data_IF_498031234767
#
_entry.id   IF_498031234767
#
_cell.length_a   1.000
_cell.length_b   1.000
_cell.length_c   1.000
_cell.angle_alpha   90.00
_cell.angle_beta   90.00
_cell.angle_gamma   90.00
#
_symmetry.space_group_name_H-M   'P 1'
#
loop_
_entity.id
_entity.type
_entity.pdbx_description
1 polymer ?
#
# COMPACT_ATOMS: atom_id res chain seq x y z
N UNK A 1 -27.03 -7.63 14.73
CA UNK A 1 -26.51 -8.25 13.59
C UNK A 1 -25.41 -8.88 13.61
N UNK A 2 -25.18 -9.50 13.69
CA UNK A 2 -24.23 -10.58 13.73
C UNK A 2 -23.31 -10.11 12.46
N UNK A 3 -22.15 -9.90 12.81
CA UNK A 3 -21.23 -9.36 11.59
C UNK A 3 -20.03 -11.06 11.82
N UNK A 4 -19.89 -12.11 11.53
CA UNK A 4 -19.22 -13.28 12.17
C UNK A 4 -18.26 -13.33 10.87
N UNK A 5 -17.67 -12.42 10.68
CA UNK A 5 -16.17 -12.74 10.05
C UNK A 5 -15.52 -13.82 10.74
N UNK A 6 -15.56 -14.87 9.91
CA UNK A 6 -14.40 -16.00 10.29
C UNK A 6 -13.19 -15.85 10.09
N UNK A 7 -12.55 -16.55 11.15
CA UNK A 7 -10.93 -16.66 11.10
C UNK A 7 -10.18 -17.00 9.68
N UNK A 8 -11.23 -17.47 9.61
CA UNK A 8 -10.67 -18.60 8.02
C UNK A 8 -10.66 -17.40 7.02
N UNK A 9 -12.11 -16.24 6.90
CA UNK A 9 -11.68 -15.35 6.02
C UNK A 9 -10.45 -14.40 6.11
N UNK A 10 -9.94 -14.19 7.33
CA UNK A 10 -8.64 -13.21 7.75
C UNK A 10 -7.93 -13.73 6.70
N UNK A 11 -7.55 -15.17 7.60
CA UNK A 11 -6.35 -16.05 7.20
C UNK A 11 -5.90 -15.35 5.42
N UNK A 12 -6.87 -16.06 4.98
CA UNK A 12 -6.89 -16.04 3.29
C UNK A 12 -6.73 -14.45 2.13
N UNK A 13 -6.79 -13.76 3.38
CA UNK A 13 -7.24 -12.09 2.95
C UNK A 13 -5.25 -11.84 3.30
N UNK A 14 -4.73 -12.04 4.36
CA UNK A 14 -3.47 -11.95 4.52
C UNK A 14 -2.49 -12.52 3.21
N UNK A 15 -2.79 -14.00 2.70
CA UNK A 15 -2.51 -14.97 1.78
C UNK A 15 -3.04 -14.11 0.86
N UNK A 16 -3.82 -13.26 0.23
CA UNK A 16 -3.88 -12.18 -0.68
C UNK A 16 -2.91 -11.07 -0.65
N UNK A 17 -2.79 -9.89 0.48
CA UNK A 17 -2.20 -9.38 0.48
C UNK A 17 -0.13 -10.08 0.03
N UNK A 18 0.04 -10.98 1.01
CA UNK A 18 1.19 -11.54 0.56
C UNK A 18 1.57 -11.71 -0.97
N UNK A 19 0.87 -12.30 -1.81
CA UNK A 19 0.63 -13.01 -3.00
C UNK A 19 0.36 -11.52 -4.08
N UNK A 20 -0.10 -9.93 -3.50
CA UNK A 20 -0.32 -9.67 -4.78
C UNK A 20 1.42 -8.45 -4.16
N UNK A 21 1.62 -8.51 -3.14
CA UNK A 21 3.18 -7.82 -2.33
C UNK A 21 4.18 -8.78 -3.62
N UNK A 22 4.41 -9.75 -3.33
CA UNK A 22 5.11 -10.78 -4.51
C UNK A 22 5.09 -10.66 -5.58
N UNK A 23 3.89 -11.13 -5.94
CA UNK A 23 3.69 -10.84 -7.75
C UNK A 23 4.33 -9.42 -8.06
N UNK A 24 3.31 -8.37 -7.55
CA UNK A 24 4.07 -6.72 -8.07
C UNK A 24 5.45 -6.51 -8.13
N UNK A 25 6.37 -6.92 -6.62
CA UNK A 25 7.98 -6.76 -6.56
C UNK A 25 8.61 -7.84 -8.03
N UNK A 26 7.57 -8.98 -8.12
CA UNK A 26 8.38 -9.84 -9.23
C UNK A 26 8.03 -9.35 -10.63
N UNK A 27 7.15 -8.80 -11.10
CA UNK A 27 7.31 -8.14 -12.25
C UNK A 27 8.18 -6.67 -11.82
N UNK A 28 8.59 -5.77 -11.28
CA UNK A 28 9.01 -5.03 -11.36
C UNK A 28 10.53 -5.25 -11.11
N UNK A 29 11.11 -6.39 -10.50
CA UNK A 29 12.36 -7.12 -10.76
C UNK A 29 12.82 -7.05 -12.10
N UNK A 30 12.28 -7.93 -13.17
CA UNK A 30 12.22 -8.44 -14.22
C UNK A 30 12.49 -7.26 -14.96
N UNK A 31 11.81 -5.82 -14.71
CA UNK A 31 12.29 -4.75 -15.36
C UNK A 31 13.68 -4.24 -15.38
N UNK A 32 14.74 -3.70 -16.58
CA UNK A 32 16.09 -3.69 -16.57
C UNK A 32 15.89 -1.98 -16.78
N UNK A 33 16.90 -1.78 -16.00
CA UNK A 33 16.86 0.01 -14.96
C UNK A 33 17.00 0.66 -16.42
N UNK A 34 18.02 0.31 -17.25
CA UNK A 34 18.29 0.86 -18.43
C UNK A 34 17.16 1.26 -19.64
N UNK A 35 16.58 0.78 -19.32
CA UNK A 35 15.23 0.79 -20.20
C UNK A 35 14.46 1.97 -20.21
N UNK A 36 14.67 2.18 -18.49
CA UNK A 36 13.61 3.42 -17.48
C UNK A 36 14.60 4.53 -17.92
N UNK A 37 15.62 4.29 -17.47
CA UNK A 37 16.63 5.76 -17.35
C UNK A 37 17.83 5.35 -17.52
N UNK A 38 18.96 6.34 -18.01
CA UNK A 38 20.50 6.06 -18.68
C UNK A 38 21.76 7.25 -17.35
N UNK A 39 21.14 7.39 -15.94
CA UNK A 39 21.35 8.21 -15.31
C UNK A 39 22.14 6.83 -14.00
N UNK A 40 23.49 7.40 -13.64
CA UNK A 40 24.28 6.54 -12.95
C UNK A 40 23.48 6.81 -11.33
N UNK A 41 23.68 7.54 -10.87
CA UNK A 41 23.07 7.93 -9.44
C UNK A 41 21.69 7.29 -9.14
N UNK A 42 20.72 7.16 -9.62
CA UNK A 42 19.67 6.44 -9.92
C UNK A 42 19.37 5.06 -9.62
N UNK A 43 20.26 4.38 -10.79
CA UNK A 43 20.47 2.93 -10.99
C UNK A 43 20.60 2.70 -9.05
N UNK A 44 21.41 2.97 -8.38
CA UNK A 44 21.60 2.47 -7.31
C UNK A 44 20.33 2.52 -6.52
N UNK A 45 19.31 3.40 -6.43
CA UNK A 45 18.01 3.95 -5.81
C UNK A 45 17.39 3.08 -6.08
N UNK A 46 17.12 2.29 -7.80
CA UNK A 46 16.08 1.68 -8.36
C UNK A 46 16.17 0.62 -7.64
N UNK A 47 17.42 -0.17 -7.45
CA UNK A 47 17.71 -1.19 -7.18
C UNK A 47 17.32 -1.69 -5.17
N UNK A 48 17.86 -0.54 -4.61
CA UNK A 48 17.31 -0.33 -3.38
C UNK A 48 16.49 -0.35 -2.65
N UNK A 49 15.17 0.61 -3.67
CA UNK A 49 13.80 0.49 -3.61
C UNK A 49 13.10 -0.69 -3.71
N UNK A 50 13.60 -1.78 -4.61
CA UNK A 50 13.01 -2.96 -4.52
C UNK A 50 13.36 -4.09 -3.44
N UNK A 51 14.68 -3.53 -2.75
CA UNK A 51 14.82 -4.35 -1.70
C UNK A 51 14.11 -3.57 -0.36
N UNK A 52 14.32 -2.20 -0.45
CA UNK A 52 13.15 -1.91 0.42
C UNK A 52 11.71 -1.78 0.71
N UNK A 53 11.13 -2.28 -0.43
CA UNK A 53 9.99 -2.58 -0.21
C UNK A 53 9.56 -3.88 0.33
N UNK A 54 10.54 -4.58 -0.26
CA UNK A 54 10.41 -6.30 0.71
C UNK A 54 10.73 -6.34 2.07
N UNK A 55 11.79 -5.63 2.62
CA UNK A 55 11.82 -5.31 3.90
C UNK A 55 10.77 -4.67 4.44
N UNK A 56 10.17 -3.34 4.09
CA UNK A 56 9.39 -3.47 4.86
C UNK A 56 8.13 -3.70 4.99
N UNK A 57 7.91 -5.03 3.95
CA UNK A 57 6.71 -5.90 4.24
C UNK A 57 7.26 -7.05 4.96
N UNK A 58 8.42 -7.54 5.73
CA UNK A 58 8.87 -8.44 6.52
C UNK A 58 8.80 -8.07 7.55
N UNK A 59 9.24 -6.47 7.66
CA UNK A 59 8.53 -5.47 9.34
C UNK A 59 7.43 -5.29 9.72
N UNK A 60 6.82 -5.30 8.62
CA UNK A 60 5.36 -5.34 8.93
C UNK A 60 4.97 -6.72 9.29
N UNK A 61 5.73 -7.29 8.75
CA UNK A 61 5.18 -9.54 9.39
C UNK A 61 5.28 -9.46 10.68
N UNK A 62 6.74 -9.19 10.96
CA UNK A 62 7.16 -9.16 12.31
C UNK A 62 6.62 -8.10 12.99
N UNK A 63 5.94 -7.37 12.52
CA UNK A 63 4.98 -6.34 13.35
C UNK A 63 5.99 -5.66 14.07
N UNK A 64 7.25 -4.96 13.27
CA UNK A 64 8.20 -3.69 13.42
C UNK A 64 7.52 -2.61 12.86
N UNK A 65 6.43 -2.21 13.57
CA UNK A 65 5.69 -1.06 12.74
C UNK A 65 6.42 0.04 12.54
N UNK A 66 6.69 0.63 13.68
CA UNK A 66 7.61 1.92 13.36
C UNK A 66 9.02 1.72 12.44
N UNK A 67 9.40 1.20 12.07
CA UNK A 67 10.79 1.28 11.82
C UNK A 67 10.65 0.84 10.24
N UNK A 68 9.15 0.08 9.78
CA UNK A 68 8.26 -0.17 8.51
C UNK A 68 7.95 1.37 8.24
N UNK A 69 7.18 2.12 9.08
CA UNK A 69 6.42 3.38 9.01
C UNK A 69 7.61 4.09 7.84
N UNK A 70 8.89 4.45 8.81
CA UNK A 70 9.82 4.83 8.60
C UNK A 70 10.46 5.15 7.33
N UNK A 71 10.54 3.73 6.47
CA UNK A 71 10.85 3.01 5.94
C UNK A 71 9.84 3.31 4.72
N UNK A 72 8.79 3.26 4.74
CA UNK A 72 7.63 3.45 3.77
C UNK A 72 8.03 5.08 3.16
N UNK A 73 8.05 5.77 4.43
CA UNK A 73 7.95 7.11 3.86
C UNK A 73 9.03 7.48 2.74
N UNK A 74 10.22 7.02 2.93
CA UNK A 74 11.44 7.22 2.98
C UNK A 74 11.47 6.52 0.87
N UNK A 75 10.86 5.07 0.98
CA UNK A 75 10.71 4.34 -0.32
C UNK A 75 9.54 5.24 -1.55
N UNK A 76 8.73 5.86 -0.53
CA UNK A 76 8.03 6.94 -1.65
C UNK A 76 8.40 7.45 -2.45
N UNK A 77 9.32 8.70 -1.57
CA UNK A 77 10.41 9.79 -1.84
C UNK A 77 11.34 9.30 -3.23
N UNK A 78 11.80 8.61 -2.50
CA UNK A 78 12.60 8.03 -3.44
C UNK A 78 12.21 7.03 -4.99
N UNK A 79 11.16 6.24 -4.64
CA UNK A 79 10.25 5.95 -5.87
C UNK A 79 9.45 7.27 -6.64
N UNK A 80 9.39 8.39 -6.33
CA UNK A 80 9.01 9.91 -6.98
C UNK A 80 10.20 10.31 -7.18
N UNK A 81 11.27 9.98 -6.73
CA UNK A 81 12.57 10.62 -7.53
C UNK A 81 12.76 10.03 -8.92
N UNK A 82 12.97 8.66 -8.35
CA UNK A 82 12.91 7.70 -10.16
C UNK A 82 12.41 8.26 -11.01
N UNK A 83 10.98 8.34 -10.72
CA UNK A 83 9.95 9.01 -12.04
C UNK A 83 10.15 10.41 -12.41
N UNK A 84 10.12 11.16 -11.58
CA UNK A 84 10.79 12.51 -11.55
C UNK A 84 12.04 12.39 -12.71
N UNK A 85 13.00 11.85 -12.34
CA UNK A 85 14.13 11.57 -12.92
C UNK A 85 13.96 11.29 -14.63
N UNK A 86 13.57 9.89 -14.46
CA UNK A 86 12.72 9.22 -15.84
C UNK A 86 12.06 10.64 -16.76
N UNK A 87 11.35 11.14 -16.28
CA UNK A 87 10.73 12.15 -16.99
C UNK A 87 11.34 13.32 -17.68
N UNK A 88 12.47 13.93 -16.41
CA UNK A 88 13.60 14.81 -16.71
C UNK A 88 14.67 14.80 -16.35
N UNK A 89 15.64 14.29 -17.27
CA UNK A 89 16.95 14.06 -16.92
C UNK A 89 17.68 15.27 -16.81
N UNK A 90 17.47 16.63 -16.52
CA UNK A 90 17.52 18.03 -15.99
C UNK A 90 17.48 18.38 -14.91
N UNK A 91 16.46 17.41 -14.24
CA UNK A 91 16.48 18.02 -12.62
C UNK A 91 17.52 17.68 -11.84
N UNK A 92 18.41 19.32 -11.24
CA UNK A 92 19.10 19.53 -10.57
C UNK A 92 18.97 19.13 -9.58
N UNK A 93 19.52 17.92 -8.91
CA UNK A 93 19.37 17.34 -7.43
C UNK A 93 21.07 18.23 -6.78
N UNK A 94 20.43 18.42 -5.18
CA UNK A 94 21.60 19.18 -4.31
C UNK A 94 21.46 19.00 -3.00
N UNK A 95 22.32 19.33 -2.35
CA UNK A 95 21.81 19.23 -0.94
C UNK A 95 20.68 19.71 0.01
N UNK A 96 20.75 20.73 -0.79
CA UNK A 96 19.15 21.77 -0.60
C UNK A 96 18.22 21.60 -1.07
N UNK A 97 18.18 20.53 -1.95
CA UNK A 97 16.96 19.71 -2.34
C UNK A 97 15.49 19.45 -1.40
N UNK A 98 14.40 20.31 -1.65
CA UNK A 98 13.68 20.34 -0.26
C UNK A 98 12.84 18.81 -0.25
N UNK A 99 12.84 18.24 0.76
CA UNK A 99 11.66 16.72 1.03
C UNK A 99 10.48 17.44 0.14
N UNK A 100 9.40 16.28 -0.24
CA UNK A 100 8.57 17.13 -1.13
C UNK A 100 8.91 17.16 -2.42
N UNK A 101 10.39 17.76 -2.95
CA UNK A 101 10.63 18.49 -4.31
C UNK A 101 9.96 17.12 -5.32
N UNK A 102 10.66 15.92 -5.37
CA UNK A 102 10.38 15.13 -6.33
C UNK A 102 8.76 14.73 -6.06
N UNK A 103 8.12 15.06 -5.65
CA UNK A 103 6.43 14.52 -5.15
C UNK A 103 5.95 15.69 -5.93
N UNK A 104 5.96 17.35 -5.60
CA UNK A 104 5.35 18.27 -6.08
C UNK A 104 5.73 18.27 -7.89
N UNK A 105 6.95 17.54 -8.28
CA UNK A 105 6.99 17.74 -9.99
C UNK A 105 6.16 16.39 -10.43
N UNK A 106 6.15 15.68 -9.80
CA UNK A 106 5.94 13.95 -9.96
C UNK A 106 4.09 14.49 -10.39
N UNK A 107 3.33 15.13 -9.41
CA UNK A 107 2.06 15.56 -8.98
C UNK A 107 1.87 16.54 -10.27
N UNK A 108 2.63 17.59 -11.02
CA UNK A 108 2.79 18.89 -11.66
C UNK A 108 1.99 18.00 -12.99
N UNK A 109 3.08 16.47 -13.16
CA UNK A 109 3.13 16.12 -14.46
C UNK A 109 2.42 15.13 -14.37
N UNK A 110 1.62 14.62 -12.99
CA UNK A 110 0.69 12.95 -13.02
C UNK A 110 0.02 12.97 -13.96
N UNK A 111 -0.67 13.53 -15.01
CA UNK A 111 -1.09 13.34 -16.06
C UNK A 111 -0.48 12.57 -17.52
N UNK A 112 0.78 13.18 -17.28
CA UNK A 112 1.51 13.16 -18.50
C UNK A 112 1.79 11.45 -17.91
N UNK A 113 2.34 11.41 -17.02
CA UNK A 113 2.92 9.88 -16.04
C UNK A 113 1.74 9.27 -16.45
N UNK A 114 1.09 9.22 -15.62
CA UNK A 114 0.25 8.29 -15.35
C UNK A 114 -1.41 8.33 -16.10
N UNK A 115 -1.70 9.55 -16.70
CA UNK A 115 -2.89 9.36 -17.36
C UNK A 115 -4.26 10.29 -16.27
N UNK A 116 -5.14 9.28 -16.68
CA UNK A 116 -6.86 9.65 -16.20
C UNK A 116 -6.30 9.20 -14.62
N UNK A 117 -5.72 8.25 -14.03
CA UNK A 117 -5.07 7.98 -13.22
C UNK A 117 -4.17 7.11 -12.64
N UNK A 118 -3.50 7.11 -11.54
CA UNK A 118 -3.76 8.44 -9.90
C UNK A 118 -3.69 9.83 -10.79
N UNK A 119 -4.58 10.12 -10.02
CA UNK A 119 -4.28 12.12 -9.86
C UNK A 119 -3.23 12.42 -9.22
N UNK A 120 -3.02 14.08 -9.31
CA UNK A 120 -2.76 14.83 -8.59
C UNK A 120 -2.74 14.64 -6.87
N UNK A 121 -4.31 14.72 -7.01
CA UNK A 121 -5.07 14.62 -5.65
C UNK A 121 -4.69 13.16 -4.97
N UNK A 122 -4.86 11.87 -5.49
CA UNK A 122 -4.20 10.87 -5.37
C UNK A 122 -2.56 10.74 -4.30
N UNK A 123 -1.53 11.40 -5.09
CA UNK A 123 -0.53 11.16 -4.71
C UNK A 123 0.02 12.55 -4.02
N UNK A 124 -0.74 13.19 -3.34
CA UNK A 124 -0.48 14.05 -2.40
C UNK A 124 -1.12 13.75 -1.34
N UNK A 125 -2.33 12.99 -1.29
CA UNK A 125 -3.20 12.22 -0.07
C UNK A 125 -2.14 11.18 0.48
N UNK A 126 -1.44 10.26 -0.76
CA UNK A 126 -0.28 9.35 0.25
C UNK A 126 0.54 10.06 0.79
N UNK A 127 1.33 11.08 0.29
CA UNK A 127 2.39 12.15 0.37
C UNK A 127 1.97 12.53 2.32
N UNK A 128 0.79 13.08 2.36
CA UNK A 128 0.20 13.63 3.15
C UNK A 128 -0.01 12.45 4.70
N UNK A 129 -0.64 12.03 4.41
CA UNK A 129 -0.65 10.12 4.63
C UNK A 129 0.55 9.66 5.55
N UNK A 130 1.39 9.46 4.79
CA UNK A 130 2.93 8.81 5.30
C UNK A 130 3.60 10.03 5.85
N UNK A 131 3.75 11.38 5.63
CA UNK A 131 4.30 12.43 6.72
C UNK A 131 3.37 12.56 8.19
N UNK A 132 1.81 12.63 7.68
CA UNK A 132 1.48 12.29 9.53
C UNK A 132 1.97 11.36 10.25
N UNK A 133 2.24 10.03 9.52
CA UNK A 133 2.48 8.50 10.56
C UNK A 133 3.99 8.85 10.59
N UNK A 134 4.84 9.19 10.24
CA UNK A 134 6.22 9.55 10.62
C UNK A 134 6.57 10.65 11.55
N UNK A 135 5.78 11.87 11.48
CA UNK A 135 5.49 12.78 12.54
C UNK A 135 5.84 12.56 13.95
N UNK A 136 6.80 13.26 14.78
CA UNK A 136 7.00 12.97 15.77
C UNK A 136 6.38 12.87 16.77
N UNK A 137 5.02 13.61 17.05
CA UNK A 137 4.11 13.42 17.96
C UNK A 137 3.31 11.99 18.11
N UNK A 138 3.17 11.55 16.58
CA UNK A 138 2.01 10.44 16.14
C UNK A 138 3.29 8.73 16.06
N UNK A 139 4.19 9.45 16.20
CA UNK A 139 5.72 8.15 16.11
C UNK A 139 5.21 7.98 17.67
N UNK A 140 5.19 9.11 18.82
CA UNK A 140 4.98 8.26 19.86
C UNK A 140 3.81 7.92 20.38
N UNK A 141 2.28 8.32 19.86
CA UNK A 141 1.56 7.81 19.98
C UNK A 141 1.62 6.28 19.18
N UNK A 142 2.10 6.07 17.94
CA UNK A 142 2.02 4.69 17.38
C UNK A 142 3.14 3.77 18.31
N UNK A 143 4.13 4.11 19.15
CA UNK A 143 5.45 3.25 19.88
C UNK A 143 4.36 3.21 21.25
N UNK A 144 3.44 4.12 21.88
CA UNK A 144 2.47 4.04 22.81
C UNK A 144 1.36 2.55 22.39
N UNK A 145 0.84 2.41 21.09
CA UNK A 145 -0.42 1.77 20.79
C UNK A 145 0.63 0.30 20.64
N UNK A 146 1.59 0.05 19.55
CA UNK A 146 2.65 -1.13 19.18
C UNK A 146 2.42 -1.82 20.42
N UNK A 147 3.09 -0.66 21.76
CA UNK A 147 3.40 -1.30 23.11
C UNK A 147 2.72 -2.34 23.95
N UNK A 148 1.51 -1.36 23.98
CA UNK A 148 0.21 -1.73 24.62
C UNK A 148 -0.59 -3.11 24.26
N UNK A 149 -1.10 -3.06 22.95
CA UNK A 149 -1.66 -4.26 22.68
C UNK A 149 -1.44 -4.78 21.43
N UNK A 150 -1.62 -6.41 21.58
CA UNK A 150 -1.31 -7.45 20.17
C UNK A 150 -1.93 -6.93 19.04
N UNK A 151 -3.32 -6.52 19.48
CA UNK A 151 -4.74 -7.01 17.92
C UNK A 151 -4.00 -5.01 17.56
N UNK A 152 -3.93 -3.99 18.29
CA UNK A 152 -3.86 -3.37 17.58
C UNK A 152 -2.14 -2.75 16.47
N UNK A 153 -1.64 -3.47 17.38
CA UNK A 153 -0.16 -3.70 16.38
C UNK A 153 -0.80 -4.68 15.30
N UNK A 154 -1.45 -5.38 14.83
CA UNK A 154 -1.79 -6.30 14.15
C UNK A 154 -2.69 -5.42 12.90
N UNK A 155 -3.61 -4.26 13.35
CA UNK A 155 -4.67 -3.47 12.55
C UNK A 155 -3.65 -2.91 11.93
N UNK A 156 -2.64 -2.24 12.42
CA UNK A 156 -1.79 -0.81 11.87
C UNK A 156 -0.80 -1.25 11.17
N UNK A 157 -0.68 -2.88 11.50
CA UNK A 157 0.44 -3.48 10.41
C UNK A 157 -0.17 -3.65 9.03
N UNK A 158 -1.58 -4.30 9.07
CA UNK A 158 -2.52 -4.28 7.73
C UNK A 158 -2.46 -3.35 7.26
N UNK A 159 -2.91 -1.92 7.92
CA UNK A 159 -3.15 -1.04 6.86
C UNK A 159 -2.04 -0.49 5.91
N UNK A 160 -1.05 -0.62 6.89
CA UNK A 160 1.04 0.16 6.60
C UNK A 160 0.67 -1.03 5.08
N UNK A 161 0.54 -2.83 5.25
CA UNK A 161 0.99 -3.35 4.13
C UNK A 161 0.09 -3.12 3.21
N UNK A 162 -1.50 -2.91 3.30
CA UNK A 162 -2.19 -1.86 1.90
C UNK A 162 -1.92 -0.88 1.26
N UNK A 163 -0.99 0.54 2.45
CA UNK A 163 -0.20 1.11 1.98
C UNK A 163 0.95 0.88 0.96
N UNK A 164 1.77 -0.10 1.60
CA UNK A 164 2.94 -0.41 0.94
C UNK A 164 2.46 -0.87 -0.24
N UNK A 165 1.07 -1.71 -0.95
CA UNK A 165 0.87 -2.16 -2.04
C UNK A 165 -0.13 -1.41 -3.07
N UNK A 166 0.16 -0.24 -1.78
CA UNK A 166 -0.72 0.84 -3.32
C UNK A 166 0.60 1.37 -3.88
N UNK A 167 1.89 1.69 -3.37
CA UNK A 167 2.83 2.22 -3.59
C UNK A 167 3.71 1.56 -4.73
N UNK A 168 4.04 0.23 -4.82
CA UNK A 168 4.28 -0.88 -5.02
C UNK A 168 3.18 -0.48 -6.78
N UNK A 169 2.24 -0.95 -6.50
CA UNK A 169 1.29 -0.83 -7.74
C UNK A 169 0.98 0.16 -8.52
N UNK A 170 1.74 1.64 -7.64
CA UNK A 170 1.44 2.97 -8.47
C UNK A 170 3.13 2.66 -9.26
N UNK A 171 4.03 2.06 -8.55
CA UNK A 171 5.52 2.29 -9.44
C UNK A 171 5.33 1.53 -10.21
N UNK A 172 4.91 0.20 -10.63
CA UNK A 172 4.98 -0.72 -11.61
C UNK A 172 3.76 -0.35 -12.50
N UNK A 173 2.63 0.52 -12.30
CA UNK A 173 1.97 1.43 -13.05
C UNK A 173 2.56 2.72 -14.10
N UNK A 174 3.71 2.92 -13.43
CA UNK A 174 4.44 4.29 -14.04
C UNK A 174 5.51 3.33 -14.75
N UNK A 175 6.00 1.95 -14.55
CA UNK A 175 6.84 1.46 -15.35
C UNK A 175 6.01 0.76 -16.55
N UNK A 176 5.23 0.29 -16.56
CA UNK A 176 3.95 -0.71 -17.55
C UNK A 176 3.99 0.91 -18.71
N UNK A 177 3.60 1.69 -18.49
CA UNK A 177 3.44 2.67 -19.09
C UNK A 177 4.68 2.94 -19.47
N UNK A 178 5.55 3.40 -18.96
CA UNK A 178 6.78 3.80 -19.79
C UNK A 178 7.43 2.59 -20.77
N UNK A 179 7.44 1.31 -20.31
CA UNK A 179 7.73 0.06 -21.18
C UNK A 179 6.68 -0.68 -21.78
N UNK A 180 5.49 -0.81 -21.45
CA UNK A 180 4.22 -1.65 -22.33
C UNK A 180 4.62 -2.46 -21.79
N UNK A 181 4.61 -2.61 -20.33
CA UNK A 181 4.36 -4.19 -19.61
C UNK A 181 2.95 -4.22 -19.29
N UNK A 182 2.74 -5.22 -19.47
CA UNK A 182 1.21 -6.14 -19.74
C UNK A 182 1.53 -6.32 -17.96
N UNK A 183 0.26 -5.31 -17.65
CA UNK A 183 0.20 -5.66 -15.87
C UNK A 183 -1.62 -6.46 -15.47
N UNK A 184 -2.17 -7.05 -16.33
CA UNK A 184 -3.67 -7.61 -16.21
C UNK A 184 -3.36 -8.35 -14.54
N UNK A 185 -2.84 -8.97 -14.22
CA UNK A 185 -2.42 -10.21 -12.94
C UNK A 185 -2.05 -8.83 -12.02
N UNK A 186 -1.36 -8.25 -11.83
CA UNK A 186 -1.48 -7.39 -10.85
C UNK A 186 -2.57 -6.16 -10.02
N UNK A 187 -3.12 -5.83 -11.39
CA UNK A 187 -4.44 -5.37 -11.34
C UNK A 187 -5.31 -5.79 -11.01
N UNK A 188 -5.96 -7.06 -11.32
CA UNK A 188 -6.94 -7.81 -10.90
C UNK A 188 -6.33 -8.04 -9.45
N UNK A 189 -5.08 -8.47 -9.04
CA UNK A 189 -5.00 -8.47 -7.42
C UNK A 189 -4.92 -7.57 -6.73
N UNK A 190 -4.71 -6.02 -7.09
CA UNK A 190 -4.35 -4.62 -6.65
C UNK A 190 -6.17 -4.55 -6.32
N UNK A 191 -7.37 -5.15 -6.90
CA UNK A 191 -8.57 -4.99 -7.17
C UNK A 191 -9.02 -5.35 -5.86
N UNK A 192 -8.34 -6.37 -4.75
CA UNK A 192 -9.02 -6.96 -4.12
C UNK A 192 -8.53 -6.37 -2.55
N UNK A 193 -7.33 -5.05 -2.87
CA UNK A 193 -7.27 -4.26 -1.70
C UNK A 193 -8.00 -3.42 -0.73
N UNK A 194 -9.50 -2.75 -1.47
CA UNK A 194 -10.81 -2.43 -0.55
C UNK A 194 -11.13 -3.59 0.13
N UNK A 195 -10.86 -4.71 0.39
CA UNK A 195 -11.67 -5.84 1.10
C UNK A 195 -10.58 -5.69 2.37
N UNK A 196 -9.42 -5.59 2.30
CA UNK A 196 -8.83 -5.51 3.29
C UNK A 196 -8.88 -4.17 4.29
N UNK A 197 -8.94 -2.88 3.81
CA UNK A 197 -8.99 -2.00 4.51
C UNK A 197 -10.70 -1.94 5.33
N UNK A 198 -11.33 -2.90 4.35
CA UNK A 198 -12.82 -3.08 5.18
C UNK A 198 -12.63 -3.79 6.53
N UNK A 199 -12.21 -5.54 6.38
CA UNK A 199 -11.57 -6.06 7.36
C UNK A 199 -10.83 -5.19 8.67
N UNK A 200 -10.04 -4.52 8.56
CA UNK A 200 -9.68 -3.58 9.37
C UNK A 200 -10.78 -3.11 9.78
N UNK A 201 -11.26 -2.29 9.10
CA UNK A 201 -12.62 -1.34 9.55
C UNK A 201 -13.59 -2.72 10.53
N UNK A 202 -13.80 -3.66 9.95
CA UNK A 202 -14.52 -4.75 10.96
C UNK A 202 -13.81 -4.51 12.15
N UNK A 203 -12.66 -5.24 12.38
CA UNK A 203 -12.24 -5.54 13.27
C UNK A 203 -11.72 -4.41 14.39
N UNK A 204 -11.74 -2.95 13.95
CA UNK A 204 -11.50 -1.65 14.52
C UNK A 204 -12.57 -1.55 15.12
N UNK A 205 -14.11 -1.46 14.60
CA UNK A 205 -15.48 -1.78 15.10
C UNK A 205 -15.85 -2.80 16.68
N UNK A 206 -15.05 -3.58 16.22
CA UNK A 206 -15.15 -4.70 17.79
C UNK A 206 -14.29 -4.20 18.97
N UNK A 207 -13.61 -3.26 18.59
CA UNK A 207 -13.11 -2.85 19.93
C UNK A 207 -13.61 -1.41 20.16
N UNK A 208 -13.17 -1.30 22.00
CA UNK A 208 -13.94 -0.07 22.42
C UNK A 208 -13.83 1.10 21.76
N UNK A 209 -14.94 1.86 22.02
CA UNK A 209 -15.37 3.28 21.36
C UNK A 209 -14.16 4.14 21.82
N UNK A 210 -13.46 4.21 22.32
CA UNK A 210 -12.27 5.08 22.81
C UNK A 210 -10.96 4.48 22.12
N UNK A 211 -10.88 3.30 22.03
CA UNK A 211 -9.84 2.63 21.32
C UNK A 211 -10.21 2.97 19.63
N UNK A 212 -11.28 2.92 19.52
CA UNK A 212 -11.99 3.06 17.80
C UNK A 212 -11.66 4.51 17.59
N UNK A 213 -12.02 5.35 17.97
CA UNK A 213 -11.96 6.66 17.47
C UNK A 213 -10.36 6.98 17.84
N UNK A 214 -9.72 6.25 18.41
CA UNK A 214 -7.82 6.45 18.68
C UNK A 214 -7.36 6.26 17.57
N UNK A 215 -7.75 5.08 17.24
CA UNK A 215 -7.07 4.17 15.93
C UNK A 215 -7.51 5.00 14.59
N UNK A 216 -8.89 5.59 14.52
CA UNK A 216 -9.41 6.49 13.44
C UNK A 216 -8.57 7.15 13.36
N UNK A 217 -8.28 8.11 14.46
CA UNK A 217 -7.88 9.26 14.19
C UNK A 217 -6.25 9.14 13.57
N UNK A 218 -5.70 8.21 13.78
CA UNK A 218 -4.52 7.82 13.60
C UNK A 218 -4.29 7.06 12.42
N UNK A 219 -4.88 6.32 11.68
CA UNK A 219 -5.06 5.83 10.40
C UNK A 219 -5.67 6.33 9.49
N UNK A 220 -6.52 7.73 10.21
CA UNK A 220 -7.47 8.21 8.71
C UNK A 220 -7.66 9.66 8.54
N UNK A 221 -6.92 10.46 9.84
CA UNK A 221 -6.65 11.52 9.71
C UNK A 221 -7.07 12.36 10.20
N UNK A 222 -7.01 13.67 10.73
CA UNK A 222 -8.12 14.72 11.51
C UNK A 222 -9.21 15.38 10.93
N UNK A 223 -8.87 16.06 9.57
CA UNK A 223 -9.53 16.65 8.98
C UNK A 223 -11.27 15.77 8.41
N UNK A 224 -11.57 14.52 9.00
CA UNK A 224 -12.11 13.05 9.12
C UNK A 224 -12.57 13.50 10.27
N UNK A 225 -12.10 14.19 11.15
CA UNK A 225 -12.90 13.96 12.90
C UNK A 225 -13.73 14.57 13.16
N UNK A 226 -14.51 15.72 12.38
CA UNK A 226 -15.32 16.91 12.47
C UNK A 226 -16.42 16.15 11.59
N UNK A 227 -15.75 15.43 10.18
CA UNK A 227 -16.68 14.63 9.37
C UNK A 227 -17.39 13.19 10.09
N UNK A 228 -16.34 12.89 11.02
CA UNK A 228 -16.52 11.47 11.27
C UNK A 228 -17.56 10.74 12.31
N UNK A 229 -18.53 11.86 13.11
CA UNK A 229 -19.64 12.22 14.27
C UNK A 229 -20.88 11.68 12.66
N UNK A 230 -20.81 12.28 11.67
CA UNK A 230 -21.73 11.77 9.84
C UNK A 230 -21.47 10.91 9.62
N UNK A 231 -19.94 10.83 9.28
CA UNK A 231 -19.67 9.28 8.75
C UNK A 231 -19.58 8.38 9.72
N UNK A 232 -19.45 8.12 10.71
CA UNK A 232 -20.04 7.08 11.94
C UNK A 232 -21.17 5.83 11.52
N UNK A 233 -22.11 7.28 11.06
CA UNK A 233 -23.25 6.58 10.64
C UNK A 233 -23.01 6.20 9.37
N UNK A 234 -22.87 6.59 8.11
CA UNK A 234 -22.09 6.79 6.76
C UNK A 234 -21.46 5.21 6.96
N UNK A 235 -20.38 5.44 7.70
CA UNK A 235 -19.46 4.34 7.80
C UNK A 235 -20.03 2.81 8.37
N UNK A 236 -20.99 2.98 9.59
CA UNK A 236 -22.14 2.57 10.01
C UNK A 236 -22.92 1.90 9.00
N UNK A 237 -23.58 2.59 8.14
CA UNK A 237 -24.14 2.00 7.44
C UNK A 237 -23.57 1.66 5.60
N UNK A 238 -22.93 1.55 5.64
CA UNK A 238 -21.57 1.11 4.84
C UNK A 238 -21.05 -0.39 5.56
N UNK A 239 -20.66 -0.28 6.21
CA UNK A 239 -20.69 -1.87 7.30
C UNK A 239 -22.01 -2.90 7.46
N UNK A 240 -22.95 -1.89 7.23
CA UNK A 240 -24.29 -2.82 7.11
C UNK A 240 -24.87 -3.66 5.82
N UNK A 241 -23.73 -2.58 5.13
CA UNK A 241 -23.98 -3.25 3.48
C UNK A 241 -22.94 -3.97 2.64
N UNK A 242 -21.12 -4.03 3.68
CA UNK A 242 -19.98 -4.62 2.98
C UNK A 242 -20.13 -6.08 3.50
N UNK A 243 -20.72 -6.46 4.13
CA UNK A 243 -20.69 -8.26 3.56
C UNK A 243 -21.06 -8.74 2.08
N UNK A 244 -22.00 -8.16 1.66
CA UNK A 244 -22.93 -9.05 0.60
C UNK A 244 -22.17 -8.90 -0.46
N UNK A 245 -22.11 -7.87 -1.16
CA UNK A 245 -22.23 -6.70 -2.50
C UNK A 245 -20.05 -7.22 -2.53
N UNK A 246 -18.92 -6.69 -1.42
CA UNK A 246 -18.02 -6.58 -1.41
C UNK A 246 -17.35 -8.53 -1.36
N UNK A 247 -18.34 -9.63 -0.78
CA UNK A 247 -17.52 -10.91 -0.72
C UNK A 247 -18.12 -11.63 -2.20
N UNK A 248 -18.77 -11.08 -2.70
CA UNK A 248 -19.26 -11.17 -4.02
C UNK A 248 -18.35 -10.65 -5.25
N UNK A 249 -17.87 -9.10 -5.35
CA UNK A 249 -16.61 -8.87 -5.80
C UNK A 249 -15.42 -10.07 -5.60
N UNK A 250 -15.30 -10.40 -4.50
CA UNK A 250 -14.27 -11.37 -4.12
C UNK A 250 -14.21 -12.61 -5.17
N UNK A 251 -15.44 -12.86 -4.91
CA UNK A 251 -15.60 -14.66 -5.23
C UNK A 251 -16.33 -14.54 -6.80
N UNK A 252 -16.40 -13.26 -7.71
CA UNK A 252 -16.48 -12.79 -8.57
C UNK A 252 -15.11 -12.87 -9.41
N UNK A 253 -13.84 -12.42 -8.31
CA UNK A 253 -12.74 -12.12 -8.88
C UNK A 253 -11.90 -13.44 -8.68
N UNK A 254 -12.23 -14.40 -8.04
CA UNK A 254 -10.88 -15.66 -7.33
C UNK A 254 -10.91 -16.63 -8.24
N UNK A 255 -12.50 -16.67 -9.76
CA UNK A 255 -11.80 -17.42 -10.89
C UNK A 255 -10.97 -16.84 -11.76
N UNK A 256 -11.30 -15.61 -11.97
CA UNK A 256 -10.44 -14.65 -12.73
C UNK A 256 -9.44 -14.53 -12.34
N UNK A 257 -8.78 -14.73 -10.91
CA UNK A 257 -7.69 -14.19 -10.22
C UNK A 257 -6.71 -15.87 -10.88
N UNK A 258 -7.25 -16.87 -10.26
CA UNK A 258 -7.06 -18.50 -10.18
C UNK A 258 -6.56 -18.52 -11.73
N UNK A 259 -7.35 -18.18 -12.52
CA UNK A 259 -7.00 -18.40 -13.88
C UNK A 259 -5.60 -17.63 -14.84
N UNK A 260 -6.06 -16.48 -13.73
CA UNK A 260 -4.75 -15.35 -14.18
C UNK A 260 -3.35 -16.13 -13.76
N UNK A 261 -3.54 -16.18 -12.30
CA UNK A 261 -2.24 -16.87 -11.87
C UNK A 261 -1.64 -18.05 -12.73
N UNK A 262 -2.41 -19.02 -13.14
CA UNK A 262 -2.40 -19.87 -14.00
C UNK A 262 -1.79 -19.60 -15.61
N UNK A 263 -2.23 -18.89 -16.04
CA UNK A 263 -1.66 -18.24 -17.42
C UNK A 263 -0.54 -17.62 -17.29
N UNK A 264 0.06 -16.62 -16.10
CA UNK A 264 0.66 -15.96 -16.18
C UNK A 264 1.84 -16.82 -15.90
N UNK A 265 1.78 -17.80 -15.21
CA UNK A 265 2.76 -18.96 -14.69
C UNK A 265 2.85 -18.89 -13.47
N UNK A 266 2.00 -18.40 -12.85
CA UNK A 266 2.44 -18.04 -10.88
C UNK A 266 1.82 -19.27 -10.11
N UNK A 267 1.53 -20.26 -10.50
CA UNK A 267 0.89 -21.27 -9.62
C UNK A 267 1.80 -21.50 -9.08
N UNK A 268 3.31 -22.17 -8.97
CA UNK A 268 4.23 -22.73 -8.12
C UNK A 268 4.98 -21.16 -7.42
N UNK A 269 4.94 -19.88 -7.80
CA UNK A 269 5.68 -19.15 -7.10
C UNK A 269 4.56 -18.73 -5.98
N UNK A 270 2.66 -18.45 -6.24
CA UNK A 270 1.87 -18.36 -5.11
C UNK A 270 2.01 -19.67 -4.47
N UNK A 271 1.72 -20.84 -4.55
CA UNK A 271 2.10 -22.08 -3.40
C UNK A 271 3.28 -21.77 -2.61
N UNK A 272 4.52 -21.28 -3.44
CA UNK A 272 5.48 -21.16 -2.42
C UNK A 272 5.71 -20.02 -1.60
N UNK A 273 5.12 -18.79 -1.95
CA UNK A 273 4.08 -17.72 -1.10
C UNK A 273 3.77 -17.95 -0.10
N UNK A 274 2.79 -18.66 -0.43
CA UNK A 274 1.32 -19.40 0.70
C UNK A 274 2.21 -20.37 2.04
N UNK A 275 3.21 -20.82 1.50
CA UNK A 275 3.28 -22.45 2.27
C UNK A 275 4.59 -21.51 3.01
N UNK A 276 5.12 -20.52 2.75
CA UNK A 276 6.73 -20.42 3.53
C UNK A 276 6.38 -19.29 4.22
N UNK A 277 5.85 -18.96 5.24
CA UNK A 277 6.24 -17.85 6.07
C UNK A 277 7.68 -17.21 5.78
N UNK A 278 7.80 -16.84 5.34
CA UNK A 278 9.64 -16.47 4.73
C UNK A 278 9.73 -15.20 6.49
N UNK A 279 10.46 -15.84 7.67
CA UNK A 279 10.91 -15.43 8.33
C UNK A 279 11.23 -13.93 8.79
#
# INVERSE_FOLDING_TARGET
MNLDIEIKDIDKVEDYIKVTHYVIIDYIEKVNYKDILNDSRAKYIFYELIDEFKEIYSLLDRRKTLMATALLRNAYEEMMYIIAISEDNAIETSVNTKAGHFINYVTEKSEKIFGEAPTSKDIYKIYGYLSKLVHVTNLKEVASYVASEKNTSKIIAREMKCSLIFIEFLYLYFLSRKLNIDIELPTVLFTCIPFFELINLIQLVKESERKKEMLMSYIRNEESHKYLKVEARKVANELNKVSIVQKEQLMNNLPKINDLIRKCGYEEFVETVIKNDIY
#
